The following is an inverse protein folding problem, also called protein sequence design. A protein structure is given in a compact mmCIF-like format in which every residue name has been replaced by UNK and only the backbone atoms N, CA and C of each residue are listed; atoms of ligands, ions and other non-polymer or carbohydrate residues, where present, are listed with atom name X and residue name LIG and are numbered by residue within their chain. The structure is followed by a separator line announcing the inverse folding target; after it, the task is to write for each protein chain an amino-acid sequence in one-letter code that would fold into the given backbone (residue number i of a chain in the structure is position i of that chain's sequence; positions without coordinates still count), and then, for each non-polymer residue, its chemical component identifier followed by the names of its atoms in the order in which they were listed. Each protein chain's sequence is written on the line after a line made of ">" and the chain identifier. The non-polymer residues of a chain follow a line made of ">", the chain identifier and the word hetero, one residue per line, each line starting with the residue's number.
data_IF_321411386130
#
_entry.id   IF_321411386130
#
_cell.length_a   1.000
_cell.length_b   1.000
_cell.length_c   1.000
_cell.angle_alpha   90.00
_cell.angle_beta   90.00
_cell.angle_gamma   90.00
#
_symmetry.space_group_name_H-M   'P 1'
#
loop_
_entity.id
_entity.type
_entity.pdbx_description
1 polymer ?
#
# COMPACT_ATOMS: atom_id res chain seq x y z
N UNK A 1 3.64 -11.73 5.98
CA UNK A 1 4.67 -12.50 6.60
C UNK A 1 3.38 -13.87 7.57
N UNK A 2 3.57 -14.21 6.96
CA UNK A 2 2.94 -16.13 7.37
C UNK A 2 2.90 -16.31 8.64
N UNK A 3 4.01 -15.72 9.72
CA UNK A 3 4.18 -15.66 11.26
C UNK A 3 4.50 -14.47 11.52
N UNK A 4 4.10 -13.22 11.40
CA UNK A 4 3.80 -12.04 11.44
C UNK A 4 3.34 -11.60 13.03
N UNK A 5 2.07 -11.81 13.16
CA UNK A 5 1.75 -11.82 14.25
C UNK A 5 2.46 -12.39 15.49
N UNK A 6 2.92 -13.44 15.28
CA UNK A 6 3.66 -14.53 16.54
C UNK A 6 5.31 -13.36 16.77
N UNK A 7 6.16 -13.22 15.51
CA UNK A 7 7.05 -12.27 15.55
C UNK A 7 6.79 -10.65 16.57
N UNK A 8 6.01 -10.40 16.30
CA UNK A 8 5.31 -8.74 17.19
C UNK A 8 5.17 -9.25 18.80
N UNK A 9 4.52 -10.59 18.84
CA UNK A 9 4.69 -11.04 19.85
C UNK A 9 5.89 -11.24 20.62
N UNK A 10 6.54 -11.77 19.94
CA UNK A 10 7.74 -11.60 20.57
C UNK A 10 8.84 -11.12 21.16
N UNK A 11 8.22 -9.53 20.33
CA UNK A 11 8.67 -8.49 20.59
C UNK A 11 8.07 -7.50 22.29
N UNK A 12 6.92 -8.34 22.23
CA UNK A 12 6.15 -7.77 23.12
C UNK A 12 6.34 -8.44 24.27
N UNK A 13 6.56 -9.71 24.42
CA UNK A 13 7.43 -10.88 25.61
C UNK A 13 8.39 -9.75 26.05
N UNK A 14 9.46 -9.60 24.97
CA UNK A 14 10.85 -9.00 25.48
C UNK A 14 10.80 -7.78 26.15
N UNK A 15 9.56 -7.26 26.05
CA UNK A 15 9.31 -5.46 27.14
C UNK A 15 8.62 -5.79 28.08
N UNK A 16 7.80 -7.08 28.23
CA UNK A 16 6.82 -8.12 29.74
C UNK A 16 8.10 -8.02 30.53
N UNK A 17 8.75 -8.92 30.01
CA UNK A 17 10.04 -10.07 30.60
C UNK A 17 11.35 -9.06 31.27
N UNK A 18 11.43 -7.88 30.32
CA UNK A 18 12.10 -6.81 30.92
C UNK A 18 11.74 -5.95 31.91
N UNK A 19 9.83 -5.39 32.21
CA UNK A 19 9.64 -4.64 32.47
C UNK A 19 9.37 -3.48 32.24
N UNK A 20 9.88 -3.74 30.68
CA UNK A 20 9.54 -1.74 29.99
C UNK A 20 8.57 -1.44 28.88
N UNK A 21 7.45 -1.83 29.49
CA UNK A 21 5.61 -1.49 29.40
C UNK A 21 5.49 -0.68 29.89
N UNK A 22 4.39 0.03 29.43
CA UNK A 22 3.74 1.35 29.82
C UNK A 22 4.74 1.95 31.04
N UNK A 23 5.76 2.40 30.45
CA UNK A 23 6.56 3.49 31.18
C UNK A 23 6.87 4.37 30.13
N UNK A 24 7.37 5.21 30.45
CA UNK A 24 7.94 6.55 29.98
C UNK A 24 9.29 6.66 29.15
N UNK A 25 9.05 6.61 28.15
CA UNK A 25 10.36 6.44 27.02
C UNK A 25 10.65 4.81 26.85
N UNK A 26 9.72 4.20 27.53
CA UNK A 26 9.87 2.32 27.37
C UNK A 26 8.46 1.99 27.07
N UNK A 27 8.62 0.76 25.66
CA UNK A 27 7.99 0.38 24.76
C UNK A 27 8.02 -0.44 23.50
N UNK A 28 7.18 -1.47 23.17
CA UNK A 28 7.53 -1.44 21.60
C UNK A 28 7.00 -0.40 20.85
N UNK A 29 7.45 -0.26 19.83
CA UNK A 29 7.07 1.05 19.14
C UNK A 29 7.18 0.20 17.20
N UNK A 30 6.56 1.39 16.77
CA UNK A 30 6.21 0.43 14.98
C UNK A 30 6.89 1.72 14.28
N UNK A 31 7.76 1.34 13.61
CA UNK A 31 8.49 2.50 12.87
C UNK A 31 7.65 2.29 11.40
N UNK A 32 6.61 2.98 10.94
CA UNK A 32 6.44 3.10 9.68
C UNK A 32 7.02 4.08 8.78
N UNK A 33 7.28 3.35 7.64
CA UNK A 33 8.76 4.38 7.09
C UNK A 33 7.59 5.62 6.13
N UNK A 34 6.65 5.17 5.54
CA UNK A 34 5.89 6.46 5.08
C UNK A 34 5.35 7.58 5.40
N UNK A 35 5.99 8.60 5.15
CA UNK A 35 5.23 10.19 5.95
C UNK A 35 3.25 9.92 6.02
N UNK A 36 3.10 9.65 5.02
CA UNK A 36 1.38 9.25 5.24
C UNK A 36 0.55 7.54 5.43
N UNK A 37 1.60 6.77 6.12
CA UNK A 37 1.08 5.62 5.92
C UNK A 37 -0.06 5.74 6.42
N UNK A 38 -0.83 5.79 7.52
CA UNK A 38 -1.52 5.54 8.36
C UNK A 38 -3.00 6.74 7.51
N UNK A 39 -2.47 7.91 7.15
CA UNK A 39 -3.09 8.36 6.19
C UNK A 39 -4.35 7.67 4.71
N UNK A 40 -2.58 7.00 4.09
CA UNK A 40 -3.01 6.72 2.97
C UNK A 40 -4.12 5.07 3.55
N UNK A 41 -3.74 4.51 4.11
CA UNK A 41 -3.94 3.27 4.09
C UNK A 41 -5.49 3.42 5.25
N UNK A 42 -5.86 4.29 6.25
CA UNK A 42 -6.94 4.47 6.42
C UNK A 42 -7.67 5.45 6.27
N UNK A 43 -7.35 6.98 5.97
CA UNK A 43 -8.06 7.64 5.53
C UNK A 43 -8.57 7.88 4.14
N UNK A 44 -7.66 7.31 3.18
CA UNK A 44 -7.86 7.21 1.72
C UNK A 44 -8.42 6.27 1.45
N UNK A 45 -7.79 4.72 2.07
CA UNK A 45 -8.05 3.60 2.13
C UNK A 45 -7.84 2.77 0.62
N UNK A 46 -6.30 2.96 0.78
CA UNK A 46 -5.86 1.98 -0.25
C UNK A 46 -6.11 0.76 -0.90
N UNK A 47 -6.14 -0.03 0.41
CA UNK A 47 -6.25 -1.21 0.23
C UNK A 47 -7.16 -2.02 -0.68
N UNK A 48 -6.97 -3.07 -1.31
CA UNK A 48 -7.81 -3.90 -1.83
C UNK A 48 -9.23 -4.19 -1.34
N UNK A 49 -9.28 -4.05 -0.41
CA UNK A 49 -10.87 -4.41 1.03
C UNK A 49 -11.19 -3.10 1.32
N UNK A 50 -10.35 -2.33 1.25
CA UNK A 50 -10.95 -0.69 1.93
C UNK A 50 -11.48 0.46 0.97
N UNK A 51 -12.54 1.05 1.81
CA UNK A 51 -12.92 2.41 1.16
C UNK A 51 -12.38 3.54 2.47
N UNK A 52 -12.37 5.16 1.71
CA UNK A 52 -11.73 5.99 2.94
C UNK A 52 -12.35 5.71 4.09
N UNK A 53 -12.02 6.33 5.24
CA UNK A 53 -12.43 6.84 6.60
C UNK A 53 -12.72 4.93 7.11
N UNK A 54 -11.26 4.18 7.15
CA UNK A 54 -11.76 2.99 7.85
C UNK A 54 -12.95 1.95 7.34
N UNK A 55 -13.77 2.78 6.37
CA UNK A 55 -14.73 1.36 5.46
C UNK A 55 -13.91 0.69 4.79
N UNK A 56 -15.37 -0.30 4.72
CA UNK A 56 -14.81 -1.68 3.84
C UNK A 56 -15.53 -1.73 2.57
N UNK A 57 -15.32 -2.60 1.55
CA UNK A 57 -16.06 -2.99 0.21
C UNK A 57 -16.90 -3.70 0.82
N UNK A 58 -16.96 -5.06 1.72
CA UNK A 58 -17.71 -5.68 1.74
C UNK A 58 -19.19 -5.37 2.44
N UNK A 59 -19.16 -4.11 2.81
CA UNK A 59 -20.41 -3.48 3.84
C UNK A 59 -21.18 -2.76 2.28
N UNK A 60 -22.27 -2.94 2.36
CA UNK A 60 -23.14 -2.43 1.23
C UNK A 60 -23.30 -0.76 1.82
N UNK A 61 -23.86 -0.69 3.07
CA UNK A 61 -23.78 0.72 3.23
C UNK A 61 -22.50 1.60 3.09
N UNK A 62 -21.38 1.06 3.57
CA UNK A 62 -20.27 2.07 3.39
C UNK A 62 -19.99 2.08 1.87
N UNK A 63 -20.06 1.32 0.79
CA UNK A 63 -20.50 1.42 -0.66
C UNK A 63 -21.29 2.31 -1.31
N UNK A 64 -22.26 2.46 -0.36
CA UNK A 64 -23.69 3.57 -0.46
C UNK A 64 -23.10 4.98 -0.39
N UNK A 65 -21.90 4.87 1.13
CA UNK A 65 -21.81 6.46 1.31
C UNK A 65 -20.99 6.84 0.88
N UNK A 66 -19.62 5.73 -0.08
CA UNK A 66 -18.90 6.41 -0.99
C UNK A 66 -19.48 6.62 -2.50
N UNK A 67 -20.44 5.88 -2.81
CA UNK A 67 -20.96 6.20 -4.35
C UNK A 67 -21.70 7.76 -4.12
N UNK A 68 -22.25 7.60 -3.02
CA UNK A 68 -22.96 9.16 -3.01
C UNK A 68 -22.11 10.19 -2.91
N UNK A 69 -20.93 10.33 -2.13
CA UNK A 69 -19.62 11.60 -1.87
C UNK A 69 -18.98 11.56 -3.31
N UNK A 70 -19.31 10.47 -4.04
CA UNK A 70 -18.04 10.61 -5.31
C UNK A 70 -19.06 10.91 -6.60
N UNK A 71 -20.34 10.74 -6.38
CA UNK A 71 -21.34 11.35 -7.21
C UNK A 71 -21.40 10.22 -8.34
N UNK A 72 -21.35 8.97 -8.16
CA UNK A 72 -21.35 8.05 -9.03
C UNK A 72 -22.34 6.88 -8.99
N UNK A 73 -22.68 6.14 -9.79
CA UNK A 73 -23.86 5.02 -10.19
C UNK A 73 -23.83 4.47 -8.62
N UNK A 74 -25.03 3.88 -8.05
CA UNK A 74 -24.88 3.10 -6.95
C UNK A 74 -24.86 1.99 -7.94
N UNK A 75 -24.29 0.52 -7.16
CA UNK A 75 -23.60 -0.49 -7.64
C UNK A 75 -22.39 0.05 -8.51
N UNK A 76 -21.48 0.70 -8.31
CA UNK A 76 -20.38 1.13 -8.83
C UNK A 76 -19.07 0.42 -8.38
N UNK A 77 -19.25 0.76 -7.49
CA UNK A 77 -18.19 -0.43 -6.12
C UNK A 77 -18.46 -2.01 -6.63
N UNK A 78 -17.29 -2.51 -6.71
CA UNK A 78 -17.64 -3.85 -6.11
C UNK A 78 -17.77 -4.01 -5.01
N UNK A 79 -18.51 -5.38 -4.74
CA UNK A 79 -18.65 -5.93 -3.59
C UNK A 79 -17.83 -6.86 -3.19
N UNK A 80 -16.66 -6.97 -3.42
CA UNK A 80 -15.76 -8.30 -4.18
C UNK A 80 -14.59 -7.76 -3.18
N UNK A 81 -13.33 -7.88 -2.65
CA UNK A 81 -12.19 -7.79 -2.10
C UNK A 81 -11.40 -7.82 -3.66
N UNK A 82 -10.70 -6.87 -4.15
CA UNK A 82 -9.55 -7.07 -5.52
C UNK A 82 -8.51 -8.13 -4.71
N UNK A 83 -7.72 -7.81 -5.59
CA UNK A 83 -6.54 -8.97 -5.76
C UNK A 83 -5.74 -8.41 -4.61
N UNK A 84 -4.79 -9.06 -3.98
CA UNK A 84 -3.75 -8.44 -2.95
C UNK A 84 -3.01 -8.54 -4.07
N UNK A 85 -1.86 -7.99 -3.65
CA UNK A 85 -0.16 -7.68 -4.78
C UNK A 85 0.28 -9.32 -5.10
N UNK A 86 0.29 -10.18 -4.20
CA UNK A 86 1.04 -10.90 -5.18
C UNK A 86 -0.45 -11.89 -5.47
N UNK A 87 -1.17 -11.76 -5.55
CA UNK A 87 -2.49 -12.52 -6.68
C UNK A 87 -2.21 -11.50 -7.81
N UNK A 88 -2.32 -10.33 -7.56
CA UNK A 88 -1.81 -9.61 -8.82
C UNK A 88 -0.79 -9.78 -9.67
N UNK A 89 0.19 -10.82 -9.30
CA UNK A 89 1.31 -11.03 -9.95
C UNK A 89 1.10 -12.23 -10.86
N UNK A 90 0.29 -12.72 -9.96
CA UNK A 90 -0.25 -14.28 -10.76
C UNK A 90 -0.68 -13.93 -11.61
N UNK A 91 -1.51 -13.46 -11.82
CA UNK A 91 -2.98 -12.73 -12.52
C UNK A 91 -2.44 -12.44 -14.19
N UNK A 92 -0.75 -11.40 -13.26
CA UNK A 92 -0.16 -11.32 -14.65
C UNK A 92 0.26 -11.96 -15.00
N UNK A 93 0.86 -13.09 -14.75
CA UNK A 93 1.36 -14.03 -15.36
C UNK A 93 0.96 -14.71 -15.65
N UNK A 94 -0.48 -15.27 -15.39
CA UNK A 94 -1.54 -16.20 -16.04
C UNK A 94 -2.26 -15.11 -17.30
N UNK A 95 -2.49 -14.02 -17.48
CA UNK A 95 -2.75 -13.33 -18.62
C UNK A 95 -4.00 -12.98 -18.12
N UNK A 96 -4.61 -13.32 -17.28
CA UNK A 96 -5.86 -12.58 -16.41
C UNK A 96 -5.40 -10.85 -16.29
N UNK A 97 -4.50 -10.20 -16.64
CA UNK A 97 -4.14 -8.92 -16.10
C UNK A 97 -3.18 -8.45 -17.72
N UNK A 98 -2.85 -7.68 -18.23
CA UNK A 98 -2.48 -7.13 -19.40
C UNK A 98 -1.35 -5.86 -19.27
N UNK A 99 -2.05 -5.10 -18.32
CA UNK A 99 -1.38 -3.93 -17.70
C UNK A 99 -0.99 -3.54 -15.87
N UNK A 100 -0.19 -3.31 -15.35
CA UNK A 100 0.11 -3.59 -14.16
C UNK A 100 0.82 -1.65 -13.76
N UNK A 101 0.41 -1.01 -13.65
CA UNK A 101 1.21 0.39 -12.90
C UNK A 101 1.74 0.36 -11.38
N UNK A 102 2.75 0.36 -11.32
CA UNK A 102 3.40 0.71 -9.97
C UNK A 102 3.73 2.03 -9.58
N UNK A 103 3.64 2.14 -8.39
CA UNK A 103 3.25 3.58 -8.01
C UNK A 103 4.43 3.81 -6.87
N UNK A 104 5.59 4.56 -6.40
CA UNK A 104 6.75 4.56 -5.22
C UNK A 104 7.02 3.59 -4.45
N UNK A 105 7.00 2.23 -5.18
CA UNK A 105 7.28 0.86 -4.51
C UNK A 105 8.13 0.42 -5.42
N UNK A 106 9.35 -0.25 -5.22
CA UNK A 106 10.44 -0.62 -5.61
C UNK A 106 10.05 -2.52 -5.85
N UNK A 107 8.74 -2.71 -6.02
CA UNK A 107 8.68 -4.25 -6.45
C UNK A 107 9.28 -5.44 -7.54
N UNK A 108 10.12 -4.74 -8.05
CA UNK A 108 11.37 -5.86 -8.19
C UNK A 108 12.43 -6.37 -7.15
N UNK A 109 12.12 -5.62 -6.19
CA UNK A 109 13.48 -6.05 -5.35
C UNK A 109 12.41 -6.34 -3.89
N UNK A 110 11.16 -6.02 -3.26
CA UNK A 110 11.05 -5.91 -2.12
C UNK A 110 10.05 -6.93 -2.28
N UNK A 111 9.29 -7.61 -3.43
CA UNK A 111 8.67 -8.57 -3.62
C UNK A 111 8.91 -9.80 -3.07
N UNK A 112 8.18 -10.57 -2.58
CA UNK A 112 8.23 -12.15 -2.26
C UNK A 112 8.24 -13.24 -3.51
N UNK A 113 9.13 -13.71 -3.94
CA UNK A 113 9.83 -15.21 -4.35
C UNK A 113 9.66 -14.36 -5.94
N UNK A 114 10.46 -13.27 -6.27
CA UNK A 114 10.35 -12.67 -7.30
C UNK A 114 10.39 -12.94 -8.57
N UNK A 115 11.38 -14.20 -8.90
CA UNK A 115 11.63 -15.33 -9.61
C UNK A 115 10.23 -15.66 -10.24
N UNK A 116 9.76 -16.37 -9.34
CA UNK A 116 8.52 -17.26 -10.16
C UNK A 116 7.20 -16.40 -10.25
N UNK A 117 6.75 -15.70 -9.13
CA UNK A 117 5.94 -14.63 -8.97
C UNK A 117 5.56 -13.56 -9.72
N UNK A 118 6.40 -12.81 -10.30
CA UNK A 118 6.72 -11.48 -10.48
C UNK A 118 7.30 -11.30 -12.34
N UNK A 119 8.59 -11.41 -11.82
CA UNK A 119 9.42 -12.19 -13.07
C UNK A 119 8.57 -12.10 -14.44
N UNK A 120 8.27 -13.54 -14.30
CA UNK A 120 7.47 -13.63 -15.90
C UNK A 120 6.34 -13.23 -16.28
N UNK A 121 5.51 -12.32 -15.30
CA UNK A 121 4.52 -11.85 -15.86
C UNK A 121 5.11 -10.00 -16.15
N UNK A 122 5.99 -10.13 -15.61
CA UNK A 122 6.43 -8.41 -15.84
C UNK A 122 7.46 -8.67 -17.11
N UNK A 123 8.26 -9.79 -17.38
CA UNK A 123 8.47 -10.10 -18.79
C UNK A 123 7.79 -10.44 -20.15
N UNK A 124 6.88 -10.95 -19.81
CA UNK A 124 5.69 -10.91 -20.76
C UNK A 124 5.61 -10.13 -21.99
N UNK A 125 5.48 -10.07 -23.03
CA UNK A 125 5.58 -8.77 -24.34
C UNK A 125 4.43 -8.98 -24.46
N UNK A 126 3.67 -9.71 -23.79
CA UNK A 126 1.57 -9.31 -23.97
C UNK A 126 1.36 -8.02 -22.79
N UNK A 127 2.08 -7.68 -21.55
CA UNK A 127 1.88 -7.04 -20.67
C UNK A 127 2.38 -5.83 -20.53
N UNK A 128 2.02 -5.09 -20.41
CA UNK A 128 2.32 -3.39 -20.12
C UNK A 128 2.82 -2.53 -19.04
N UNK A 129 3.89 -2.64 -18.58
CA UNK A 129 4.35 -2.14 -17.48
C UNK A 129 4.60 -0.99 -17.43
N UNK A 130 3.57 0.29 -16.24
CA UNK A 130 4.16 1.60 -15.92
C UNK A 130 4.41 1.38 -14.98
N UNK A 131 5.76 1.97 -14.07
CA UNK A 131 5.97 2.60 -12.95
C UNK A 131 6.19 4.03 -12.82
N UNK A 132 5.60 4.38 -11.39
CA UNK A 132 5.89 6.21 -11.40
C UNK A 132 7.10 5.69 -10.38
N UNK A 133 8.07 6.62 -9.90
CA UNK A 133 8.82 6.47 -8.97
C UNK A 133 9.42 8.15 -8.94
N UNK A 134 9.76 8.24 -8.32
CA UNK A 134 11.04 9.62 -7.83
C UNK A 134 12.30 8.89 -8.42
N UNK A 135 12.72 7.78 -8.22
CA UNK A 135 13.87 6.99 -8.79
C UNK A 135 14.16 6.08 -9.62
N UNK A 136 14.75 6.03 -10.47
CA UNK A 136 15.19 4.94 -11.33
C UNK A 136 15.72 3.67 -10.73
N UNK A 137 14.82 3.30 -10.17
CA UNK A 137 14.88 2.06 -9.29
C UNK A 137 14.94 0.75 -10.52
N UNK A 138 15.18 -0.66 -9.89
CA UNK A 138 15.14 -1.51 -10.62
C UNK A 138 14.09 -1.85 -11.16
N UNK A 139 12.78 -1.61 -10.54
CA UNK A 139 11.43 -1.65 -10.83
C UNK A 139 11.08 -0.64 -12.18
N UNK A 140 11.50 0.78 -11.75
CA UNK A 140 11.42 1.99 -13.07
C UNK A 140 12.47 0.75 -14.61
N UNK A 141 13.57 0.38 -14.31
CA UNK A 141 14.29 -0.25 -15.13
C UNK A 141 13.64 -0.90 -15.83
N UNK A 142 13.15 -1.55 -15.62
CA UNK A 142 12.27 -2.95 -16.03
C UNK A 142 10.75 -2.37 -16.54
N UNK A 143 10.31 -1.42 -16.62
CA UNK A 143 8.88 -0.65 -17.22
C UNK A 143 9.08 -0.59 -18.41
N UNK A 144 8.03 -0.51 -19.20
CA UNK A 144 7.86 -0.17 -20.77
C UNK A 144 7.68 1.19 -20.37
N UNK A 145 7.08 1.61 -19.19
CA UNK A 145 6.52 2.75 -19.76
C UNK A 145 7.02 3.56 -17.86
N UNK A 146 7.96 4.95 -18.19
CA UNK A 146 8.47 5.49 -16.70
C UNK A 146 7.69 6.74 -16.91
N UNK A 147 6.97 7.10 -15.52
CA UNK A 147 6.40 8.50 -15.37
C UNK A 147 7.38 9.00 -14.33
N UNK A 148 8.01 9.32 -14.31
CA UNK A 148 8.77 10.37 -12.84
C UNK A 148 7.95 10.91 -11.85
N UNK A 149 7.71 10.86 -10.49
CA UNK A 149 7.06 11.58 -9.83
C UNK A 149 7.95 12.51 -9.07
N UNK A 150 7.80 13.42 -8.35
CA UNK A 150 7.59 14.27 -7.71
C UNK A 150 7.99 13.67 -5.95
N UNK A 151 9.11 14.04 -5.43
CA UNK A 151 9.08 13.73 -3.75
C UNK A 151 8.29 14.48 -3.07
N UNK A 152 7.48 14.12 -1.71
CA UNK A 152 6.72 14.54 -1.09
C UNK A 152 7.24 15.68 -0.17
N UNK A 153 8.67 16.40 -0.04
CA UNK A 153 9.39 17.40 0.02
C UNK A 153 9.03 18.87 -1.41
N UNK A 154 9.12 18.07 -2.32
CA UNK A 154 8.79 18.85 -4.01
C UNK A 154 7.47 19.63 -3.96
N UNK A 155 6.38 19.24 -3.27
CA UNK A 155 4.84 19.45 -3.56
C UNK A 155 4.50 19.73 -2.45
N UNK A 156 3.34 20.61 -2.08
CA UNK A 156 2.08 20.83 -1.25
C UNK A 156 1.89 19.53 -0.90
N UNK A 157 0.57 19.31 0.70
CA UNK A 157 0.35 18.18 1.11
C UNK A 157 -0.14 18.13 2.06
N UNK A 158 -0.60 17.15 2.65
CA UNK A 158 -0.76 16.68 4.21
C UNK A 158 -1.31 15.26 4.13
N UNK A 159 -0.31 14.77 5.17
CA UNK A 159 -0.19 13.28 5.93
C UNK A 159 -1.07 13.32 7.17
N UNK A 160 -0.93 12.10 7.57
CA UNK A 160 -2.00 11.52 8.97
C UNK A 160 -0.62 10.47 9.58
N UNK A 161 -0.73 10.63 10.77
CA UNK A 161 0.37 9.91 11.23
C UNK A 161 -0.55 9.14 12.80
N UNK A 162 -0.24 8.20 12.98
CA UNK A 162 -0.44 6.87 14.19
C UNK A 162 -1.21 7.66 15.72
N UNK A 163 -0.92 9.06 15.60
CA UNK A 163 -1.48 10.10 16.65
C UNK A 163 -3.04 10.66 15.98
N UNK A 164 -3.34 10.17 14.83
CA UNK A 164 -4.67 11.18 14.36
C UNK A 164 -4.29 12.23 13.91
N UNK A 165 -3.22 12.90 14.06
CA UNK A 165 -2.93 14.46 13.54
C UNK A 165 -2.80 14.15 12.01
N UNK A 166 -2.86 15.02 11.64
CA UNK A 166 -2.94 15.68 10.05
C UNK A 166 -1.54 16.69 10.26
N UNK A 167 -0.63 16.30 9.53
CA UNK A 167 0.12 17.35 9.03
C UNK A 167 0.17 18.20 8.00
N UNK A 168 0.43 19.02 7.82
CA UNK A 168 0.52 19.56 6.30
C UNK A 168 2.27 19.94 6.65
N UNK A 169 2.47 20.30 4.90
CA UNK A 169 3.66 20.40 4.64
C UNK A 169 3.62 21.74 2.91
N UNK A 170 4.56 22.14 3.11
CA UNK A 170 4.62 23.57 2.28
C UNK A 170 6.06 22.76 1.11
N UNK A 171 6.07 23.02 0.27
CA UNK A 171 6.90 22.89 -1.01
C UNK A 171 8.25 23.82 -0.65
N UNK A 172 9.14 22.70 -0.60
CA UNK A 172 10.41 23.04 -0.29
C UNK A 172 11.53 23.51 -1.33
#
# INVERSE_FOLDING_TARGET
>A
HTRGVWANNLVYNLHLLTGKISQPGCGPFSLTGQPSACGTAREVGTFAHRLPADMVVTNEKHRDICEKKWNIPSGTIPAKIGLHAVAQDRALKDGKLNVYWTMCTNNMQAGPNINEERMPGWRDPRNFIIVSDPYPTVSALAADLILPTAMWVEKEGAYGNAERRTHFWRQQ
#
